data_IF_846485210184
#
_entry.id   IF_846485210184
#
_cell.length_a   1.000
_cell.length_b   1.000
_cell.length_c   1.000
_cell.angle_alpha   90.00
_cell.angle_beta   90.00
_cell.angle_gamma   90.00
#
_symmetry.space_group_name_H-M   'P 1'
#
loop_
_entity.id
_entity.type
_entity.pdbx_description
1 polymer ?
#
# COMPACT_ATOMS: atom_id res chain seq x y z
N UNK A 1 -22.52 4.27 -21.72
CA UNK A 1 -23.05 2.97 -21.88
C UNK A 1 -23.20 2.01 -22.39
N UNK A 2 -21.96 1.77 -22.92
CA UNK A 2 -21.31 0.63 -23.74
C UNK A 2 -21.55 -0.81 -23.70
N UNK A 3 -21.60 -1.17 -22.06
CA UNK A 3 -21.74 -2.51 -21.14
C UNK A 3 -23.05 -3.04 -20.91
N UNK A 4 -24.00 -2.16 -20.60
CA UNK A 4 -24.71 -2.61 -20.21
C UNK A 4 -25.11 -2.61 -18.53
N UNK A 5 -24.03 -2.59 -17.99
CA UNK A 5 -23.61 -2.82 -16.74
C UNK A 5 -22.70 -2.27 -15.80
N UNK A 6 -24.09 -1.31 -15.03
CA UNK A 6 -23.35 -0.39 -13.71
C UNK A 6 -22.56 -0.77 -13.02
N UNK A 7 -21.56 -1.90 -13.29
CA UNK A 7 -20.52 -2.72 -12.28
C UNK A 7 -19.37 -2.89 -13.14
N UNK A 8 -19.51 -2.12 -14.66
CA UNK A 8 -18.54 -2.97 -15.47
C UNK A 8 -17.82 -1.44 -16.24
N UNK A 9 -16.14 -1.43 -15.20
CA UNK A 9 -15.36 -0.54 -15.20
C UNK A 9 -14.73 0.06 -16.33
N UNK A 10 -14.53 0.98 -17.35
CA UNK A 10 -13.43 0.72 -18.21
C UNK A 10 -11.90 0.41 -17.82
N UNK A 11 -11.50 0.58 -16.49
CA UNK A 11 -10.15 -0.65 -16.07
C UNK A 11 -10.45 -1.96 -16.22
N UNK A 12 -11.36 -3.09 -17.01
CA UNK A 12 -11.63 -4.43 -17.05
C UNK A 12 -11.06 -4.85 -18.43
N UNK A 13 -11.48 -3.87 -19.28
CA UNK A 13 -10.36 -4.18 -20.81
C UNK A 13 -9.15 -4.12 -20.82
N UNK A 14 -7.91 -4.06 -19.55
CA UNK A 14 -6.23 -3.88 -19.69
C UNK A 14 -6.18 -2.96 -20.14
N UNK A 15 -6.67 -1.77 -20.55
CA UNK A 15 -6.19 -0.15 -21.15
C UNK A 15 -5.09 -0.16 -19.97
N UNK A 16 -5.41 0.18 -18.88
CA UNK A 16 -4.51 0.37 -17.43
C UNK A 16 -3.62 -0.85 -16.93
N UNK A 17 -3.37 -1.96 -17.38
CA UNK A 17 -2.23 -2.85 -16.92
C UNK A 17 -1.43 -2.66 -18.16
N UNK A 18 -2.00 -2.68 -20.08
CA UNK A 18 -1.11 -1.95 -21.06
C UNK A 18 -0.52 -0.60 -20.83
N UNK A 19 -1.09 0.11 -20.11
CA UNK A 19 -0.10 1.31 -19.86
C UNK A 19 0.40 1.25 -18.60
N UNK A 20 0.55 0.76 -17.54
CA UNK A 20 1.39 0.01 -16.57
C UNK A 20 2.76 -0.56 -17.00
N UNK A 21 2.64 -1.81 -17.78
CA UNK A 21 3.37 -1.92 -18.68
C UNK A 21 4.62 -1.22 -19.62
N UNK A 22 3.87 -0.32 -20.42
CA UNK A 22 4.37 0.87 -21.03
C UNK A 22 5.21 1.84 -20.42
N UNK A 23 4.52 2.54 -19.17
CA UNK A 23 5.15 3.33 -17.95
C UNK A 23 6.67 2.18 -18.00
N UNK A 24 5.71 1.53 -17.55
CA UNK A 24 7.85 0.33 -16.94
C UNK A 24 8.82 0.23 -17.70
N UNK A 25 8.36 0.04 -19.18
CA UNK A 25 9.31 -0.17 -20.12
C UNK A 25 10.08 1.22 -20.43
N UNK A 26 9.16 2.23 -20.54
CA UNK A 26 9.76 3.94 -20.21
C UNK A 26 10.34 3.97 -19.64
N UNK A 27 10.35 3.74 -18.21
CA UNK A 27 11.46 3.80 -16.65
C UNK A 27 12.36 3.08 -16.84
N UNK A 28 12.18 1.50 -16.83
CA UNK A 28 13.12 1.18 -16.90
C UNK A 28 14.31 0.39 -17.60
N UNK A 29 13.67 0.16 -18.76
CA UNK A 29 14.88 -0.34 -19.92
C UNK A 29 15.98 0.89 -20.26
N UNK A 30 15.26 2.31 -19.99
CA UNK A 30 16.69 3.38 -19.90
C UNK A 30 17.37 3.41 -18.60
N UNK A 31 16.85 2.93 -17.90
CA UNK A 31 17.97 2.57 -16.48
C UNK A 31 18.75 1.15 -16.64
N UNK A 32 18.18 -0.10 -17.26
CA UNK A 32 19.26 -0.85 -17.67
C UNK A 32 20.05 -1.08 -18.72
N UNK A 33 19.94 -0.12 -19.73
CA UNK A 33 20.69 -0.21 -20.90
C UNK A 33 20.93 1.44 -21.46
N UNK A 34 21.62 2.23 -20.23
CA UNK A 34 21.60 3.77 -20.64
C UNK A 34 21.91 4.19 -22.37
N UNK A 35 22.30 3.36 -23.12
CA UNK A 35 22.48 3.67 -24.10
C UNK A 35 20.87 3.21 -24.94
N UNK A 36 20.12 3.16 -24.44
CA UNK A 36 18.75 3.05 -24.95
C UNK A 36 17.91 4.48 -24.28
N UNK A 37 18.69 5.56 -23.63
CA UNK A 37 18.06 6.67 -22.69
C UNK A 37 17.62 7.51 -23.93
N UNK A 38 16.48 7.53 -24.79
CA UNK A 38 16.42 8.50 -25.56
C UNK A 38 15.75 9.61 -24.77
N UNK A 39 16.12 10.79 -24.36
CA UNK A 39 16.01 11.57 -23.92
C UNK A 39 15.95 11.98 -22.17
N UNK A 40 16.86 11.01 -21.50
CA UNK A 40 17.39 11.18 -20.33
C UNK A 40 17.67 12.28 -19.80
N UNK A 41 18.44 13.48 -20.72
CA UNK A 41 19.25 14.92 -19.89
C UNK A 41 18.47 15.74 -20.37
N UNK A 42 16.65 15.59 -20.56
CA UNK A 42 16.09 17.06 -21.07
C UNK A 42 14.58 16.85 -20.41
N UNK A 43 14.55 17.22 -19.22
CA UNK A 43 13.23 17.48 -18.28
C UNK A 43 12.03 17.28 -19.20
N UNK A 44 11.81 17.71 -20.23
CA UNK A 44 10.77 17.81 -21.18
C UNK A 44 10.46 16.60 -22.55
N UNK A 45 11.23 15.60 -22.47
CA UNK A 45 11.25 14.22 -23.37
C UNK A 45 11.25 13.23 -22.07
N UNK A 46 11.55 13.21 -21.43
CA UNK A 46 12.03 11.64 -20.04
C UNK A 46 10.23 11.62 -19.99
N UNK A 47 9.70 13.04 -19.71
CA UNK A 47 7.87 12.36 -19.03
C UNK A 47 7.48 12.61 -20.56
N UNK A 48 7.92 12.72 -21.75
CA UNK A 48 7.31 12.45 -23.13
C UNK A 48 7.02 10.56 -23.24
N UNK A 49 8.40 10.51 -23.37
CA UNK A 49 8.39 8.86 -23.82
C UNK A 49 7.45 7.79 -22.66
N UNK A 50 7.42 8.23 -21.76
CA UNK A 50 6.90 7.07 -20.94
C UNK A 50 5.00 7.12 -20.86
N UNK A 51 4.62 8.42 -21.11
CA UNK A 51 3.60 9.09 -21.44
C UNK A 51 3.16 7.98 -22.74
N UNK A 52 3.87 8.52 -23.97
CA UNK A 52 3.65 7.95 -25.15
C UNK A 52 3.88 6.18 -25.28
N UNK A 53 4.87 5.48 -24.58
CA UNK A 53 5.21 4.12 -23.81
C UNK A 53 3.53 3.98 -23.41
N UNK A 54 3.00 4.31 -22.30
CA UNK A 54 1.35 4.21 -21.61
C UNK A 54 0.74 3.92 -22.36
N UNK A 55 0.57 5.31 -22.88
CA UNK A 55 -0.54 5.40 -24.18
C UNK A 55 -0.23 4.68 -25.41
N UNK A 56 0.51 3.86 -26.20
CA UNK A 56 0.33 3.07 -26.91
C UNK A 56 0.56 1.71 -26.29
N UNK A 57 1.30 1.62 -25.15
CA UNK A 57 0.59 0.25 -24.77
C UNK A 57 -0.90 -0.02 -24.07
N UNK A 58 -1.33 0.81 -23.41
CA UNK A 58 -2.97 0.97 -22.78
C UNK A 58 -3.65 0.93 -24.87
N UNK A 59 -3.25 1.43 -25.79
CA UNK A 59 -3.92 1.10 -26.99
C UNK A 59 -3.95 -0.21 -27.62
N UNK A 60 -2.43 -0.91 -27.71
CA UNK A 60 -2.25 -2.14 -27.81
C UNK A 60 -2.98 -2.72 -27.16
N UNK A 61 -3.25 -3.00 -26.29
CA UNK A 61 -3.81 -4.28 -25.07
C UNK A 61 -5.13 -3.99 -25.30
N UNK A 62 -5.87 -2.87 -25.68
CA UNK A 62 -7.41 -2.74 -25.86
C UNK A 62 -7.59 -3.43 -26.89
N UNK A 63 -6.54 -3.36 -28.06
CA UNK A 63 -6.93 -3.79 -29.95
C UNK A 63 -6.33 -5.33 -29.80
N UNK A 64 -5.57 -5.75 -28.43
CA UNK A 64 -5.44 -7.19 -28.43
C UNK A 64 -6.52 -7.81 -27.75
N UNK A 65 -7.34 -7.35 -26.70
CA UNK A 65 -8.57 -7.59 -26.32
C UNK A 65 -9.43 -7.63 -27.09
N UNK A 66 -9.68 -7.10 -28.18
CA UNK A 66 -10.97 -6.63 -29.19
C UNK A 66 -10.84 -7.93 -29.85
N UNK A 67 -9.24 -7.83 -30.32
CA UNK A 67 -8.46 -8.77 -31.21
C UNK A 67 -9.08 -10.49 -30.83
N UNK A 68 -8.58 -10.56 -29.66
CA UNK A 68 -9.01 -11.80 -29.22
C UNK A 68 -10.19 -12.47 -28.70
N UNK A 69 -11.08 -11.49 -27.65
CA UNK A 69 -12.12 -11.45 -27.12
C UNK A 69 -13.74 -11.59 -28.85
N UNK A 70 -13.53 -11.29 -30.33
CA UNK A 70 -14.19 -11.36 -31.05
C UNK A 70 -14.46 -12.73 -31.11
N UNK A 71 -15.57 -13.04 -31.52
CA UNK A 71 -16.18 -14.81 -31.99
C UNK A 71 -17.33 -14.35 -32.92
N UNK A 72 -16.82 -15.01 -33.95
CA UNK A 72 -18.41 -14.88 -34.82
C UNK A 72 -18.39 -13.43 -35.56
N UNK A 73 -17.89 -12.37 -35.33
CA UNK A 73 -18.06 -11.38 -35.97
C UNK A 73 -19.02 -10.28 -34.90
N UNK A 74 -18.88 -10.82 -33.82
CA UNK A 74 -19.76 -9.75 -32.44
C UNK A 74 -18.87 -10.22 -31.36
N UNK A 75 -18.43 -8.75 -30.71
CA UNK A 75 -17.83 -8.81 -29.29
C UNK A 75 -19.00 -8.75 -28.40
N UNK A 76 -18.77 -10.04 -27.27
CA UNK A 76 -19.51 -10.67 -26.17
C UNK A 76 -18.98 -10.02 -25.43
N UNK A 77 -20.08 -9.37 -24.37
CA UNK A 77 -19.54 -9.04 -23.09
C UNK A 77 -18.98 -9.29 -22.30
N UNK A 78 -19.33 -10.72 -22.13
CA UNK A 78 -18.42 -11.54 -21.10
C UNK A 78 -16.89 -11.74 -21.59
N UNK A 79 -16.83 -12.29 -22.92
CA UNK A 79 -15.85 -12.53 -23.43
C UNK A 79 -14.96 -11.46 -23.03
N UNK A 80 -15.06 -10.47 -23.50
CA UNK A 80 -14.25 -8.88 -23.74
C UNK A 80 -14.05 -8.74 -22.30
N UNK A 81 -14.36 -8.78 -21.34
CA UNK A 81 -14.01 -8.41 -19.63
C UNK A 81 -13.27 -10.11 -19.16
N UNK A 82 -13.28 -11.38 -19.51
CA UNK A 82 -12.26 -12.54 -19.40
C UNK A 82 -11.32 -11.78 -20.19
N UNK A 83 -11.15 -11.86 -21.03
CA UNK A 83 -10.07 -11.30 -21.87
C UNK A 83 -9.07 -10.34 -21.35
N UNK A 84 -10.00 -9.24 -21.17
CA UNK A 84 -8.95 -8.07 -20.63
C UNK A 84 -8.46 -8.26 -19.09
N UNK A 85 -9.00 -9.20 -18.14
CA UNK A 85 -8.82 -9.84 -17.13
C UNK A 85 -7.46 -10.77 -17.35
N UNK A 86 -7.61 -11.57 -18.12
CA UNK A 86 -6.24 -12.80 -18.70
C UNK A 86 -5.04 -11.87 -19.11
N UNK A 87 -5.40 -11.20 -19.94
CA UNK A 87 -4.17 -9.91 -21.01
C UNK A 87 -3.59 -8.79 -20.16
N UNK A 88 -4.20 -8.64 -18.85
CA UNK A 88 -4.18 -7.47 -17.69
C UNK A 88 -3.21 -9.30 -16.85
N UNK A 89 -3.90 -9.76 -16.39
CA UNK A 89 -2.78 -10.45 -15.47
C UNK A 89 -1.51 -11.20 -16.33
N UNK A 90 -1.38 -11.72 -17.78
CA UNK A 90 -0.29 -12.17 -18.62
C UNK A 90 0.61 -10.50 -18.44
N UNK A 91 0.16 -9.47 -18.39
CA UNK A 91 0.98 -8.06 -18.34
C UNK A 91 1.72 -7.99 -17.11
N UNK A 92 0.93 -8.11 -16.14
CA UNK A 92 0.91 -8.08 -14.35
C UNK A 92 2.58 -9.59 -14.60
N UNK A 93 2.24 -10.64 -14.99
CA UNK A 93 2.85 -11.66 -14.58
C UNK A 93 4.30 -11.16 -15.34
N UNK A 94 4.38 -10.52 -16.87
CA UNK A 94 5.26 -10.36 -17.48
C UNK A 94 6.61 -9.38 -16.96
N UNK A 95 5.84 -8.25 -16.05
CA UNK A 95 6.79 -7.42 -15.28
C UNK A 95 6.73 -8.04 -13.94
N UNK A 96 6.15 -8.70 -13.93
CA UNK A 96 7.29 -9.66 -12.44
C UNK A 96 8.29 -10.67 -12.99
N UNK A 97 7.95 -11.30 -14.08
CA UNK A 97 9.01 -12.00 -15.01
C UNK A 97 10.49 -11.31 -15.33
N UNK A 98 10.34 -10.20 -15.27
CA UNK A 98 11.28 -9.51 -15.37
C UNK A 98 12.89 -9.34 -14.67
N UNK A 99 12.38 -10.16 -13.42
CA UNK A 99 13.43 -10.65 -12.67
C UNK A 99 13.58 -9.41 -11.58
N UNK A 100 12.41 -8.52 -11.69
CA UNK A 100 12.39 -7.39 -10.44
C UNK A 100 11.32 -7.84 -9.02
N UNK A 101 11.49 -7.54 -8.32
CA UNK A 101 10.67 -7.74 -7.11
C UNK A 101 9.20 -7.16 -7.52
N UNK A 102 8.41 -7.57 -6.94
CA UNK A 102 6.72 -7.55 -7.05
C UNK A 102 6.44 -5.45 -6.62
N UNK A 103 7.26 -4.87 -5.53
CA UNK A 103 7.39 -3.80 -5.13
C UNK A 103 7.67 -2.73 -6.07
N UNK A 104 8.52 -3.14 -6.71
CA UNK A 104 9.40 -2.58 -7.92
C UNK A 104 8.55 -2.10 -8.99
N UNK A 105 7.76 -3.25 -9.47
CA UNK A 105 6.48 -3.47 -10.44
C UNK A 105 5.60 -2.57 -10.03
N UNK A 106 5.00 -2.50 -9.13
CA UNK A 106 4.30 -1.49 -8.18
C UNK A 106 4.66 -0.08 -8.21
N UNK A 107 6.16 0.17 -7.56
CA UNK A 107 6.73 1.63 -7.75
C UNK A 107 6.77 2.29 -8.75
N UNK A 108 6.87 1.21 -10.23
CA UNK A 108 7.16 1.67 -11.67
C UNK A 108 5.77 2.10 -11.86
N UNK A 109 4.79 1.31 -12.09
CA UNK A 109 3.17 1.90 -12.16
C UNK A 109 2.75 2.91 -11.30
N UNK A 110 3.14 3.42 -9.77
CA UNK A 110 2.93 4.70 -9.43
C UNK A 110 3.56 6.08 -9.43
N UNK A 111 5.12 5.58 -10.37
CA UNK A 111 5.80 7.01 -10.62
C UNK A 111 5.21 7.68 -11.74
N UNK A 112 4.61 7.32 -12.38
CA UNK A 112 3.82 8.41 -13.53
C UNK A 112 2.74 9.52 -12.79
N UNK A 113 1.70 8.54 -11.92
CA UNK A 113 1.02 9.14 -11.32
C UNK A 113 1.15 10.33 -9.82
N UNK A 114 2.81 10.27 -9.95
CA UNK A 114 3.21 11.16 -8.39
C UNK A 114 2.62 12.72 -8.16
N UNK A 115 2.75 13.13 -9.64
CA UNK A 115 2.39 14.53 -9.25
C UNK A 115 1.13 15.02 -9.31
N UNK A 116 0.00 13.83 -9.82
CA UNK A 116 -1.65 13.36 -9.46
C UNK A 116 -2.26 13.30 -8.36
N UNK A 117 -1.16 12.40 -7.74
CA UNK A 117 -1.49 12.12 -6.57
C UNK A 117 -0.94 13.36 -5.53
N UNK A 118 0.54 13.86 -5.61
CA UNK A 118 0.76 15.49 -4.65
C UNK A 118 -0.57 16.62 -5.22
N UNK A 119 -1.13 16.82 -6.21
CA UNK A 119 -1.85 17.56 -6.59
C UNK A 119 -3.15 17.35 -5.40
N UNK A 120 -3.61 16.17 -5.30
CA UNK A 120 -4.79 15.05 -4.83
C UNK A 120 -4.66 15.67 -3.05
N UNK A 121 -3.56 15.57 -2.32
CA UNK A 121 -2.90 15.24 -1.35
C UNK A 121 -3.23 16.83 -0.89
N UNK A 122 -2.49 18.14 -1.68
CA UNK A 122 -2.49 19.19 -1.12
C UNK A 122 -4.07 19.91 -1.04
N UNK A 123 -4.59 19.41 -2.53
CA UNK A 123 -5.75 19.78 -2.72
C UNK A 123 -6.79 19.65 -1.23
N UNK A 124 -6.86 17.71 -0.96
CA UNK A 124 -7.29 17.89 0.46
C UNK A 124 -6.89 18.48 1.77
N UNK A 125 -5.20 19.10 1.74
CA UNK A 125 -5.41 19.60 2.73
C UNK A 125 -5.51 20.98 2.77
N UNK A 126 -5.64 21.58 1.47
CA UNK A 126 -6.29 23.05 1.51
C UNK A 126 -7.53 23.07 2.23
N UNK A 127 -8.42 21.92 1.44
CA UNK A 127 -10.13 21.83 1.74
C UNK A 127 -10.15 21.50 2.94
N UNK A 128 -9.74 20.73 3.82
CA UNK A 128 -10.16 19.78 5.32
C UNK A 128 -8.95 19.67 6.15
N UNK A 129 -8.24 20.43 5.70
CA UNK A 129 -6.78 20.87 6.98
C UNK A 129 -6.37 19.25 7.95
N UNK A 130 -6.07 19.56 9.18
CA UNK A 130 -6.13 18.61 9.83
C UNK A 130 -6.59 17.17 9.28
N UNK A 131 -7.60 16.74 9.48
CA UNK A 131 -8.39 15.61 8.65
C UNK A 131 -7.54 15.35 7.46
N UNK A 132 -7.43 15.85 6.53
CA UNK A 132 -6.37 15.03 5.36
C UNK A 132 -5.40 14.57 5.88
N UNK A 133 -4.64 15.13 7.10
CA UNK A 133 -3.35 14.51 7.61
C UNK A 133 -3.97 12.97 8.36
N UNK A 134 -5.18 13.21 8.91
CA UNK A 134 -5.97 12.04 9.47
C UNK A 134 -6.14 10.93 8.58
N UNK A 135 -6.42 11.25 7.40
CA UNK A 135 -6.56 10.24 6.66
C UNK A 135 -5.81 10.09 5.82
N UNK A 136 -4.83 10.49 5.55
CA UNK A 136 -3.28 10.11 4.98
C UNK A 136 -3.04 8.85 5.90
N UNK A 137 -2.58 9.22 7.19
CA UNK A 137 -2.06 8.50 8.53
C UNK A 137 -2.87 7.12 8.01
N UNK A 138 -3.85 7.32 8.33
CA UNK A 138 -4.85 5.70 8.24
C UNK A 138 -4.36 4.80 6.37
N UNK A 139 -4.63 5.85 5.95
CA UNK A 139 -4.38 5.12 4.81
C UNK A 139 -2.99 4.61 4.70
N UNK A 140 -2.42 5.18 5.13
CA UNK A 140 -0.59 4.19 5.16
C UNK A 140 -0.59 3.16 6.62
N UNK A 141 -1.13 3.32 7.51
CA UNK A 141 -1.53 2.62 7.93
C UNK A 141 -2.53 0.95 7.43
N UNK A 142 -3.49 1.40 7.02
CA UNK A 142 -4.06 0.33 5.79
C UNK A 142 -3.07 -0.25 5.35
N UNK A 143 -2.55 0.46 4.49
CA UNK A 143 -1.24 -0.73 3.58
C UNK A 143 -0.42 -1.61 4.23
N UNK A 144 0.22 -0.83 5.71
CA UNK A 144 0.91 -1.48 6.70
C UNK A 144 0.30 -2.59 7.31
N UNK A 145 -1.24 -2.71 7.31
CA UNK A 145 -2.00 -3.70 8.08
C UNK A 145 -1.87 -4.97 6.89
N UNK A 146 -2.16 -4.57 5.36
CA UNK A 146 -2.30 -5.01 4.40
C UNK A 146 -1.19 -6.09 3.70
N UNK A 147 0.26 -5.46 4.44
CA UNK A 147 1.55 -6.48 4.38
C UNK A 147 1.65 -7.40 4.91
N UNK A 148 1.28 -7.16 6.60
CA UNK A 148 1.71 -8.13 7.30
C UNK A 148 0.05 -9.17 7.39
N UNK A 149 -0.81 -8.42 6.41
CA UNK A 149 -2.09 -9.57 5.80
C UNK A 149 -1.49 -10.47 5.17
N UNK A 150 -1.03 -10.32 4.01
CA UNK A 150 -0.23 -10.94 3.44
C UNK A 150 0.92 -12.05 4.15
N UNK A 151 1.81 -11.39 4.90
CA UNK A 151 2.71 -12.11 5.20
C UNK A 151 2.29 -13.15 6.42
N UNK A 152 1.17 -13.21 7.68
CA UNK A 152 0.37 -14.19 7.60
C UNK A 152 -0.91 -15.44 6.97
N UNK A 153 -0.60 -14.72 5.62
CA UNK A 153 -1.57 -15.60 4.71
C UNK A 153 -0.23 -16.42 4.10
N UNK A 154 1.06 -16.04 4.42
CA UNK A 154 2.11 -16.97 3.72
C UNK A 154 2.14 -18.12 4.71
N UNK A 155 2.32 -17.15 6.07
CA UNK A 155 2.70 -18.26 7.26
C UNK A 155 1.24 -19.06 7.22
N UNK A 156 0.18 -19.06 7.35
CA UNK A 156 -0.78 -20.18 6.91
C UNK A 156 -0.46 -21.16 5.77
N UNK A 157 -0.34 -20.60 4.71
CA UNK A 157 0.06 -21.20 3.99
C UNK A 157 1.56 -22.24 3.87
N UNK A 158 2.96 -21.88 4.42
CA UNK A 158 4.35 -22.08 4.55
C UNK A 158 3.84 -23.19 5.74
N UNK A 159 2.84 -23.34 6.63
CA UNK A 159 2.99 -24.08 8.24
C UNK A 159 3.63 -23.32 8.75
N UNK A 160 3.84 -21.82 9.11
CA UNK A 160 4.67 -21.58 10.06
C UNK A 160 5.98 -20.30 9.66
N UNK A 161 6.79 -21.07 8.32
CA UNK A 161 7.94 -20.74 7.68
C UNK A 161 8.00 -19.73 7.59
N UNK A 162 8.91 -18.66 8.66
CA UNK A 162 9.18 -17.50 7.97
C UNK A 162 9.90 -16.89 7.11
N UNK A 163 11.14 -18.10 6.81
CA UNK A 163 11.57 -17.79 5.55
C UNK A 163 11.84 -17.69 4.30
N UNK A 164 9.89 -18.19 4.20
CA UNK A 164 9.44 -18.10 3.41
C UNK A 164 8.06 -16.86 3.06
N UNK A 165 8.18 -16.31 4.74
CA UNK A 165 6.79 -15.76 4.48
C UNK A 165 7.40 -13.98 5.18
N UNK A 166 7.10 -13.44 4.25
CA UNK A 166 7.76 -11.91 4.67
C UNK A 166 7.15 -11.12 3.52
N UNK A 167 5.68 -11.13 3.26
CA UNK A 167 4.47 -10.27 2.89
C UNK A 167 4.94 -9.71 1.59
N UNK A 168 4.47 -8.55 1.29
CA UNK A 168 4.53 -7.59 0.03
C UNK A 168 5.66 -6.77 -0.32
N UNK A 169 6.44 -6.69 0.97
CA UNK A 169 7.36 -5.89 0.98
C UNK A 169 8.84 -5.98 2.04
N UNK A 170 9.15 -7.51 1.93
CA UNK A 170 9.62 -7.76 2.88
C UNK A 170 11.35 -7.36 3.00
N UNK A 171 11.74 -6.86 2.25
CA UNK A 171 12.89 -6.09 2.34
C UNK A 171 12.91 -5.18 3.74
N UNK A 172 11.66 -4.81 4.06
CA UNK A 172 11.35 -3.33 5.12
C UNK A 172 10.89 -4.12 6.48
N UNK A 173 10.77 -5.76 6.47
CA UNK A 173 10.53 -6.31 7.68
C UNK A 173 11.42 -6.73 8.69
N UNK A 174 11.84 -5.32 8.95
CA UNK A 174 13.02 -5.48 10.26
C UNK A 174 12.71 -4.61 11.37
N UNK A 175 13.16 -4.75 12.40
CA UNK A 175 13.17 -4.32 13.83
C UNK A 175 12.98 -2.81 13.61
N UNK A 176 13.89 -1.74 12.73
CA UNK A 176 14.21 -0.44 12.95
C UNK A 176 13.12 0.40 11.75
N UNK A 177 12.84 -0.50 10.98
CA UNK A 177 11.55 0.55 10.34
C UNK A 177 10.44 0.35 10.71
N UNK A 178 9.71 -1.14 11.77
CA UNK A 178 8.62 -1.10 12.66
C UNK A 178 8.24 0.02 13.50
N UNK A 179 9.83 0.07 14.47
CA UNK A 179 9.98 1.24 15.50
C UNK A 179 10.08 2.46 15.03
N UNK A 180 10.49 2.89 14.17
CA UNK A 180 10.42 4.23 13.40
C UNK A 180 8.88 4.23 12.87
N UNK A 181 8.31 3.42 12.31
CA UNK A 181 6.87 3.58 11.88
C UNK A 181 5.75 3.52 12.94
N UNK A 182 6.29 2.96 13.83
CA UNK A 182 5.02 3.02 14.90
C UNK A 182 5.31 4.15 16.01
N UNK A 183 6.51 4.60 15.87
CA UNK A 183 7.36 6.18 16.68
C UNK A 183 6.12 6.89 15.92
N UNK A 184 5.98 6.94 14.75
CA UNK A 184 5.32 8.08 13.58
C UNK A 184 3.88 7.88 14.60
N UNK A 185 3.46 6.60 14.26
CA UNK A 185 1.94 6.50 14.00
C UNK A 185 1.20 7.17 15.90
N UNK A 186 2.11 6.70 17.06
CA UNK A 186 2.20 6.57 18.10
C UNK A 186 2.14 8.44 18.22
N UNK A 187 3.51 9.58 17.46
CA UNK A 187 2.98 10.36 17.97
C UNK A 187 1.50 11.63 16.92
N UNK A 188 1.44 10.58 16.00
CA UNK A 188 0.74 11.45 14.98
C UNK A 188 -0.31 11.34 15.56
N UNK A 189 -1.13 10.18 16.39
CA UNK A 189 -2.09 10.23 17.05
C UNK A 189 -2.21 10.81 18.51
N UNK A 190 -1.04 10.99 18.76
CA UNK A 190 -1.12 12.07 19.94
C UNK A 190 -0.82 13.69 19.53
N UNK A 191 -0.72 13.93 18.53
CA UNK A 191 -0.76 15.58 17.98
C UNK A 191 -2.71 15.60 17.60
N UNK A 192 -3.32 14.29 16.76
CA UNK A 192 -4.64 14.22 16.90
C UNK A 192 -4.89 14.28 18.09
N UNK A 193 -4.82 13.97 19.22
CA UNK A 193 -5.59 13.78 20.33
C UNK A 193 -5.65 15.21 20.97
N UNK A 194 -4.51 16.27 20.53
CA UNK A 194 -4.94 17.58 21.44
C UNK A 194 -5.32 18.23 20.40
N UNK A 195 -5.18 18.58 18.95
CA UNK A 195 -5.33 19.18 17.66
C UNK A 195 -7.30 18.85 17.98
N UNK A 196 -7.29 17.72 18.12
CA UNK A 196 -8.86 17.58 17.83
C UNK A 196 -9.73 17.70 19.65
N UNK A 197 -8.87 17.98 19.85
CA UNK A 197 -9.68 18.70 21.79
C UNK A 197 -10.18 17.24 22.48
N UNK A 198 -9.44 16.13 21.81
CA UNK A 198 -9.75 14.92 22.45
C UNK A 198 -11.06 14.83 22.86
N UNK A 199 -12.02 15.22 21.54
CA UNK A 199 -13.06 14.69 21.80
C UNK A 199 -13.88 13.25 21.10
N UNK A 200 -12.99 12.89 20.14
CA UNK A 200 -13.00 12.00 19.91
C UNK A 200 -12.45 10.63 20.53
N UNK A 201 -13.51 9.79 21.74
CA UNK A 201 -13.56 8.22 22.10
C UNK A 201 -12.57 7.61 21.44
N UNK A 202 -12.65 7.14 20.26
CA UNK A 202 -11.73 5.88 19.67
C UNK A 202 -10.62 6.41 19.42
N UNK A 203 -10.43 7.86 18.93
CA UNK A 203 -8.86 7.93 18.92
C UNK A 203 -8.31 7.77 20.29
N UNK A 204 -8.69 8.07 21.41
CA UNK A 204 -7.85 7.79 22.57
C UNK A 204 -7.71 6.19 22.88
N UNK A 205 -8.58 5.14 22.44
CA UNK A 205 -9.19 3.45 22.27
C UNK A 205 -7.47 3.10 21.34
N UNK A 206 -7.70 4.01 20.05
CA UNK A 206 -6.25 3.98 19.29
C UNK A 206 -5.18 4.39 19.67
N UNK A 207 -5.17 5.59 20.54
CA UNK A 207 -4.08 6.05 21.02
C UNK A 207 -3.09 4.86 22.16
N UNK A 208 -4.24 4.66 23.20
CA UNK A 208 -3.91 3.85 24.14
C UNK A 208 -3.30 2.36 23.87
N UNK A 209 -4.02 1.76 22.40
CA UNK A 209 -3.46 0.58 21.72
C UNK A 209 -2.01 0.75 21.38
N UNK A 210 -2.06 1.79 20.47
CA UNK A 210 -0.49 2.55 19.71
C UNK A 210 0.29 2.37 21.08
N UNK A 211 0.21 2.83 22.21
CA UNK A 211 1.23 2.99 22.97
C UNK A 211 1.21 2.00 23.88
N UNK A 212 0.53 0.69 23.67
CA UNK A 212 0.88 -0.69 24.46
C UNK A 212 1.48 -1.09 23.08
N UNK A 213 1.09 -1.54 22.09
CA UNK A 213 2.33 -1.86 20.93
C UNK A 213 3.83 -1.16 20.57
N UNK A 214 3.68 0.38 20.91
CA UNK A 214 4.87 0.94 21.01
C UNK A 214 6.31 0.65 22.18
N UNK A 215 5.50 0.53 23.38
CA UNK A 215 6.51 -0.48 24.38
C UNK A 215 6.95 -1.72 24.02
N UNK A 216 5.88 -2.71 22.67
CA UNK A 216 6.84 -3.43 22.63
C UNK A 216 8.18 -3.06 21.90
N UNK A 217 7.92 -2.29 20.86
CA UNK A 217 9.11 -2.16 20.13
C UNK A 217 9.84 -1.40 20.68
N UNK A 218 9.77 -0.58 21.87
CA UNK A 218 10.93 0.13 22.83
C UNK A 218 11.51 -1.04 22.99
N UNK A 219 10.80 -2.20 23.69
CA UNK A 219 11.80 -2.85 24.34
C UNK A 219 12.48 -4.29 23.33
N UNK A 220 12.08 -4.30 22.32
CA UNK A 220 12.74 -5.24 21.16
C UNK A 220 13.87 -4.02 20.16
N UNK A 221 13.58 -2.85 20.21
CA UNK A 221 14.94 -2.31 19.63
C UNK A 221 15.81 -1.77 20.31
N UNK A 222 15.99 -1.48 21.96
CA UNK A 222 16.13 -1.57 22.76
C UNK A 222 17.50 -2.77 23.30
N UNK A 223 16.73 -4.11 23.01
CA UNK A 223 17.49 -5.31 22.84
C UNK A 223 18.29 -5.57 21.68
N UNK A 224 17.71 -4.90 20.85
CA UNK A 224 18.71 -4.93 19.40
C UNK A 224 19.40 -4.40 19.41
N UNK A 225 19.89 -3.20 20.41
CA UNK A 225 20.82 -2.27 19.96
C UNK A 225 22.25 -2.70 21.42
N UNK A 226 21.37 -3.49 22.38
CA UNK A 226 22.16 -3.54 23.87
C UNK A 226 22.72 -5.20 23.58
N UNK A 227 21.81 -6.05 23.22
CA UNK A 227 22.30 -7.33 22.99
C UNK A 227 21.47 -8.38 22.46
N UNK A 228 22.18 -7.68 21.18
CA UNK A 228 22.03 -7.65 19.55
C UNK A 228 22.11 -9.68 19.50
N UNK A 229 23.07 -10.22 19.97
CA UNK A 229 23.32 -11.39 20.43
C UNK A 229 22.45 -12.41 21.16
N UNK A 230 21.17 -12.11 22.06
CA UNK A 230 20.19 -12.68 22.72
C UNK A 230 19.19 -12.39 21.44
N UNK A 231 18.99 -11.38 21.11
CA UNK A 231 17.97 -10.93 19.95
C UNK A 231 18.42 -11.97 18.66
N UNK A 232 19.04 -12.04 18.12
CA UNK A 232 19.21 -12.49 16.57
C UNK A 232 18.82 -14.35 17.34
N UNK A 233 19.46 -15.22 18.66
CA UNK A 233 19.65 -15.97 19.00
C UNK A 233 17.97 -16.13 19.67
N UNK A 234 17.16 -15.46 18.92
CA UNK A 234 16.01 -15.93 19.49
C UNK A 234 15.50 -15.61 20.96
N UNK A 235 16.07 -14.87 21.74
CA UNK A 235 16.23 -14.58 22.98
C UNK A 235 15.17 -13.62 23.52
N UNK A 236 14.05 -13.79 24.27
CA UNK A 236 12.52 -12.63 24.73
C UNK A 236 12.38 -12.34 23.05
N UNK A 237 11.32 -13.03 22.77
CA UNK A 237 10.26 -13.13 22.12
C UNK A 237 9.60 -11.75 22.00
N UNK A 238 10.02 -10.66 22.81
CA UNK A 238 8.96 -9.33 23.47
C UNK A 238 8.85 -9.29 24.72
N UNK A 239 8.15 -8.32 25.15
CA UNK A 239 7.71 -8.85 26.04
C UNK A 239 6.05 -10.01 26.30
N UNK A 240 5.31 -9.20 25.16
CA UNK A 240 4.09 -10.27 25.08
C UNK A 240 4.27 -11.46 23.95
N UNK A 241 5.16 -11.69 23.35
CA UNK A 241 5.46 -12.46 22.76
C UNK A 241 5.57 -14.24 23.34
N UNK A 242 5.49 -15.24 22.50
CA UNK A 242 5.95 -16.19 23.47
C UNK A 242 6.77 -16.60 23.31
N UNK A 243 6.90 -16.80 24.84
CA UNK A 243 8.54 -17.34 25.85
C UNK A 243 9.16 -15.51 26.04
N UNK A 244 8.14 -14.34 25.99
CA UNK A 244 8.88 -13.36 26.41
C UNK A 244 8.82 -13.20 28.08
N UNK A 245 9.11 -11.83 28.61
CA UNK A 245 9.09 -11.37 29.67
C UNK A 245 7.45 -11.71 31.02
N UNK A 246 6.85 -11.13 29.83
CA UNK A 246 5.19 -11.80 30.20
C UNK A 246 4.77 -12.84 29.75
N UNK A 247 4.75 -12.57 28.43
CA UNK A 247 4.60 -13.80 27.51
C UNK A 247 3.44 -14.09 26.76
N UNK A 248 2.52 -14.86 26.01
CA UNK A 248 1.79 -14.68 25.44
C UNK A 248 1.60 -16.16 24.50
N UNK A 249 0.45 -17.02 24.22
CA UNK A 249 0.39 -17.58 23.00
C UNK A 249 0.99 -17.17 22.20
N UNK A 250 1.14 -16.35 21.49
CA UNK A 250 1.39 -16.17 20.60
C UNK A 250 2.38 -16.07 20.01
N UNK A 251 3.23 -16.53 19.17
CA UNK A 251 4.11 -16.10 18.03
C UNK A 251 4.68 -14.65 17.10
N UNK A 252 5.69 -13.73 17.54
CA UNK A 252 5.70 -12.61 17.02
C UNK A 252 5.22 -12.14 16.28
N UNK A 253 5.21 -12.70 14.76
CA UNK A 253 4.59 -12.21 13.68
C UNK A 253 3.12 -12.18 14.01
N UNK A 254 2.11 -13.19 14.67
CA UNK A 254 0.88 -13.53 15.21
C UNK A 254 0.48 -12.23 16.27
N UNK A 255 1.57 -11.91 16.80
CA UNK A 255 1.39 -11.09 18.12
C UNK A 255 1.63 -9.79 17.24
N UNK A 256 2.17 -9.46 16.68
CA UNK A 256 2.47 -7.93 15.75
C UNK A 256 0.93 -7.38 15.07
N UNK A 257 1.16 -8.56 14.25
CA UNK A 257 -0.68 -8.20 13.37
C UNK A 257 -1.34 -8.09 14.44
N UNK A 258 -1.90 -9.20 15.70
CA UNK A 258 -2.59 -8.74 16.54
C UNK A 258 -2.88 -7.57 17.00
N UNK A 259 -1.51 -6.88 17.03
CA UNK A 259 -1.39 -5.69 18.10
C UNK A 259 -1.89 -4.38 17.05
N UNK A 260 -1.26 -4.51 15.62
CA UNK A 260 -1.79 -3.46 14.35
C UNK A 260 -3.30 -3.61 14.27
N UNK A 261 -3.93 -4.49 14.35
CA UNK A 261 -5.42 -4.94 14.38
C UNK A 261 -6.52 -4.16 15.67
N UNK A 262 -5.60 -4.38 16.59
CA UNK A 262 -6.07 -3.24 18.06
C UNK A 262 -5.88 -2.07 18.00
N UNK A 263 -4.83 -1.54 17.00
CA UNK A 263 -4.56 0.05 16.33
C UNK A 263 -5.56 0.39 15.14
N UNK A 264 -5.39 -0.21 14.19
CA UNK A 264 -6.10 0.06 13.14
C UNK A 264 -7.91 0.30 13.55
N UNK A 265 -8.23 -0.97 13.50
CA UNK A 265 -9.87 -0.91 13.84
C UNK A 265 -10.45 0.38 14.23
N UNK A 266 -9.86 0.78 15.96
CA UNK A 266 -10.15 2.04 16.47
C UNK A 266 -9.87 3.19 15.69
N UNK A 267 -8.47 3.22 15.01
CA UNK A 267 -8.19 4.12 14.51
C UNK A 267 -9.39 4.82 13.33
N UNK A 268 -9.71 3.67 12.57
CA UNK A 268 -10.24 4.01 11.84
C UNK A 268 -12.04 4.10 11.45
N UNK A 269 -12.48 3.36 12.88
CA UNK A 269 -14.00 4.37 13.76
C UNK A 269 -13.12 5.62 13.86
N UNK A 270 -12.50 5.90 14.66
CA UNK A 270 -12.23 7.42 14.81
C UNK A 270 -11.93 8.03 13.76
N UNK A 271 -11.51 7.73 12.79
CA UNK A 271 -11.92 8.19 11.37
C UNK A 271 -13.11 8.60 10.74
N UNK A 272 -13.63 7.90 11.15
CA UNK A 272 -15.50 7.75 10.48
C UNK A 272 -15.79 8.79 11.70
N UNK A 273 -15.76 8.82 12.67
CA UNK A 273 -16.44 9.54 13.70
C UNK A 273 -15.92 11.29 13.54
N UNK A 274 -14.73 11.32 13.21
CA UNK A 274 -14.34 12.47 12.80
C UNK A 274 -15.03 13.17 11.85
N UNK A 275 -15.30 12.31 10.89
CA UNK A 275 -15.66 13.03 9.41
C UNK A 275 -17.26 13.84 9.92
N UNK A 276 -18.07 12.72 10.38
CA UNK A 276 -19.00 12.96 11.06
C UNK A 276 -19.62 14.31 11.60
N UNK A 277 -18.47 14.42 12.69
CA UNK A 277 -18.15 15.08 13.51
C UNK A 277 -18.41 16.60 12.41
N UNK A 278 -17.40 16.50 11.39
CA UNK A 278 -17.71 17.71 10.32
C UNK A 278 -18.52 18.14 9.43
N UNK A 279 -19.54 16.99 9.41
CA UNK A 279 -20.48 17.29 8.30
C UNK A 279 -21.35 17.84 9.07
N UNK A 280 -21.73 17.63 10.06
CA UNK A 280 -22.77 18.29 11.18
C UNK A 280 -22.63 19.97 11.41
N UNK A 281 -21.41 20.12 11.35
CA UNK A 281 -20.96 21.47 11.34
C UNK A 281 -21.61 22.71 10.29
N UNK A 282 -22.77 23.80 10.46
CA UNK A 282 -23.01 24.22 9.06
C UNK A 282 -21.86 25.20 8.61
N UNK A 283 -21.52 24.99 7.51
CA UNK A 283 -20.59 25.98 6.66
C UNK A 283 -21.30 27.65 6.93
N UNK A 284 -20.76 28.38 7.15
CA UNK A 284 -21.12 29.65 7.21
C UNK A 284 -20.98 30.41 5.77
N UNK A 285 -22.26 30.66 5.01
CA UNK A 285 -22.64 30.77 3.90
C UNK A 285 -21.44 31.63 3.77
N UNK A 286 -20.70 31.64 2.46
CA UNK A 286 -20.64 32.59 1.87
C UNK A 286 -21.01 33.57 1.20
#
# INVERSE_FOLDING_TARGET
AILRNPMADPYIIGTAAGASLGATIGIVVPLLVPALAIGAGSAWLGLGIVQLLAFTGGIGTVLLVIAVARSGGRLPSVTLLLTGYAVSSLLAAGAALSGHGLWFVGLSALLPWTPLLVYEIVWKRERYGLFATFLAVAFIQTLHMGEHSVQVLQMLGTHGDLAHSHGVFGQLDFETVHFVADTLLWLALGVFLVLFRGANRWLWVAFAAASLHQIEHFYLFWMYLVDRGTYVAGGFAGIMGSGGVIGSPLGRPYLHFSYNMIVIVPMLVALWDQARSMDATPHPRR
#
